data_IF_531081761849
#
_entry.id   IF_531081761849
#
_cell.length_a   1.000
_cell.length_b   1.000
_cell.length_c   1.000
_cell.angle_alpha   90.00
_cell.angle_beta   90.00
_cell.angle_gamma   90.00
#
_symmetry.space_group_name_H-M   'P 1'
#
loop_
_entity.id
_entity.type
_entity.pdbx_description
1 polymer ?
#
# COMPACT_ATOMS: atom_id res chain seq x y z
N UNK A 1 -13.63 -23.02 2.11
CA UNK A 1 -13.32 -21.56 3.01
C UNK A 1 -13.36 -20.40 1.74
N UNK A 2 -12.09 -21.21 1.37
CA UNK A 2 -11.15 -20.25 -0.02
C UNK A 2 -12.74 -19.25 -1.23
N UNK A 3 -13.98 -19.74 -1.43
CA UNK A 3 -14.46 -18.97 -2.03
C UNK A 3 -15.50 -18.02 -1.00
N UNK A 4 -15.37 -17.80 0.33
CA UNK A 4 -15.67 -16.87 1.08
C UNK A 4 -15.08 -15.65 1.36
N UNK A 5 -13.54 -15.56 0.99
CA UNK A 5 -12.51 -14.81 0.89
C UNK A 5 -12.50 -13.60 -0.32
N UNK A 6 -12.67 -14.78 -1.34
CA UNK A 6 -12.57 -13.67 -3.05
C UNK A 6 -13.99 -12.76 -2.90
N UNK A 7 -15.16 -13.30 -2.16
CA UNK A 7 -16.34 -12.23 -2.28
C UNK A 7 -15.67 -10.95 -1.74
N UNK A 8 -14.76 -10.61 -0.36
CA UNK A 8 -14.62 -9.64 0.04
C UNK A 8 -13.86 -8.34 -0.76
N UNK A 9 -12.96 -8.92 -1.50
CA UNK A 9 -12.58 -8.15 -2.74
C UNK A 9 -13.45 -7.83 -3.80
N UNK A 10 -14.66 -8.45 -3.68
CA UNK A 10 -15.49 -8.22 -5.04
C UNK A 10 -15.93 -6.73 -4.59
N UNK A 11 -16.32 -5.97 -3.85
CA UNK A 11 -16.61 -4.56 -3.48
C UNK A 11 -15.73 -3.99 -4.44
N UNK A 12 -14.77 -4.03 -3.54
CA UNK A 12 -13.44 -2.91 -3.98
C UNK A 12 -12.95 -3.34 -5.32
N UNK A 13 -13.47 -4.46 -6.14
CA UNK A 13 -12.83 -4.85 -7.85
C UNK A 13 -13.64 -4.27 -8.60
N UNK A 14 -15.09 -4.10 -8.29
CA UNK A 14 -16.28 -3.25 -8.42
C UNK A 14 -15.92 -1.71 -8.29
N UNK A 15 -15.77 -1.41 -6.86
CA UNK A 15 -15.53 0.10 -7.13
C UNK A 15 -14.50 0.84 -8.02
N UNK A 16 -13.22 -0.04 -7.78
CA UNK A 16 -11.98 0.76 -8.65
C UNK A 16 -12.26 0.18 -10.49
N UNK A 17 -13.10 -0.46 -10.96
CA UNK A 17 -13.55 -0.54 -11.97
C UNK A 17 -14.36 0.59 -12.57
N UNK A 18 -15.27 0.94 -11.54
CA UNK A 18 -16.66 1.96 -11.92
C UNK A 18 -16.04 3.21 -11.55
N UNK A 19 -15.32 3.36 -10.51
CA UNK A 19 -15.01 5.19 -10.06
C UNK A 19 -13.76 5.12 -10.00
N UNK A 20 -12.61 4.23 -10.26
CA UNK A 20 -11.45 3.79 -9.87
C UNK A 20 -10.68 5.72 -10.89
N UNK A 21 -11.10 5.48 -12.19
CA UNK A 21 -10.60 6.93 -12.82
C UNK A 21 -10.79 8.58 -12.00
N UNK A 22 -12.42 8.49 -11.93
CA UNK A 22 -12.46 9.62 -10.90
C UNK A 22 -12.12 9.84 -9.67
N UNK A 23 -11.75 8.97 -8.41
CA UNK A 23 -11.20 8.29 -7.39
C UNK A 23 -9.26 8.81 -7.44
N UNK A 24 -8.95 8.38 -8.78
CA UNK A 24 -7.87 8.66 -9.31
C UNK A 24 -7.25 10.55 -9.69
N UNK A 25 -8.37 10.69 -10.34
CA UNK A 25 -7.71 12.23 -10.73
C UNK A 25 -8.17 12.95 -9.31
N UNK A 26 -9.18 12.96 -8.62
CA UNK A 26 -9.72 13.39 -7.75
C UNK A 26 -7.92 13.20 -6.22
N UNK A 27 -7.51 12.21 -6.24
CA UNK A 27 -6.35 12.45 -5.53
C UNK A 27 -5.46 12.85 -6.14
N UNK A 28 -5.19 13.13 -7.33
CA UNK A 28 -3.46 13.41 -7.95
C UNK A 28 -3.94 15.34 -7.68
N UNK A 29 -5.52 15.87 -7.87
CA UNK A 29 -5.56 17.01 -8.62
C UNK A 29 -5.81 17.68 -7.40
N UNK A 30 -6.31 16.78 -6.27
CA UNK A 30 -7.18 17.87 -4.90
C UNK A 30 -5.67 18.52 -4.12
N UNK A 31 -4.37 18.75 -4.42
CA UNK A 31 -3.86 19.29 -3.69
C UNK A 31 -2.76 19.78 -4.90
N UNK A 32 -3.30 19.88 -5.92
CA UNK A 32 -2.26 20.44 -7.30
C UNK A 32 -2.73 21.98 -6.80
N UNK A 33 -1.38 22.85 -6.81
CA UNK A 33 -1.77 24.26 -6.94
C UNK A 33 -2.29 25.20 -7.96
N UNK A 34 -2.92 24.33 -9.15
CA UNK A 34 -3.79 24.85 -9.70
C UNK A 34 -5.47 25.11 -9.02
N UNK A 35 -5.96 23.89 -8.38
CA UNK A 35 -6.78 23.62 -7.82
C UNK A 35 -6.96 24.63 -7.01
N UNK A 36 -8.21 25.79 -7.68
CA UNK A 36 -8.74 26.82 -6.83
C UNK A 36 -9.59 26.37 -5.95
N UNK A 37 -10.49 25.68 -6.02
CA UNK A 37 -11.52 25.31 -5.06
C UNK A 37 -11.52 23.43 -4.84
N UNK A 38 -11.22 23.46 -3.69
CA UNK A 38 -11.21 21.97 -3.38
C UNK A 38 -12.52 21.40 -3.07
N UNK A 39 -13.10 20.28 -4.30
CA UNK A 39 -14.29 19.52 -3.78
C UNK A 39 -14.58 18.89 -2.47
N UNK A 40 -15.74 18.63 -2.17
CA UNK A 40 -16.18 17.72 -1.51
C UNK A 40 -15.23 16.34 -1.04
N UNK A 41 -14.45 16.14 0.09
CA UNK A 41 -13.77 14.94 0.88
C UNK A 41 -14.37 13.63 0.19
N UNK A 42 -13.83 12.73 -0.46
CA UNK A 42 -14.24 11.02 -1.09
C UNK A 42 -13.39 10.34 -0.42
N UNK A 43 -14.29 9.09 -0.09
CA UNK A 43 -13.47 7.79 0.14
C UNK A 43 -12.74 7.34 -1.01
N UNK A 44 -11.56 6.98 -0.81
CA UNK A 44 -10.94 6.39 -1.62
C UNK A 44 -11.34 5.11 -2.48
N UNK A 45 -11.69 4.82 -1.83
CA UNK A 45 -12.33 2.94 -2.28
C UNK A 45 -13.38 3.12 -3.12
N UNK A 46 -14.26 3.73 -3.00
CA UNK A 46 -15.75 3.96 -3.82
C UNK A 46 -16.58 5.33 -3.97
N UNK A 47 -15.96 6.42 -3.96
CA UNK A 47 -15.80 8.00 -3.98
C UNK A 47 -17.29 8.17 -2.92
N UNK A 48 -18.28 7.71 -2.49
CA UNK A 48 -18.56 8.04 -1.62
C UNK A 48 -18.34 9.14 -0.33
N UNK A 49 -19.30 10.13 -0.48
CA UNK A 49 -18.53 11.48 0.13
C UNK A 49 -19.15 11.12 1.83
N UNK A 50 -19.86 10.67 2.19
CA UNK A 50 -20.67 10.68 3.22
C UNK A 50 -20.71 9.36 4.83
N UNK A 51 -19.98 9.89 5.71
CA UNK A 51 -19.19 9.07 6.73
C UNK A 51 -18.07 8.73 6.83
N UNK A 52 -17.40 9.56 5.99
CA UNK A 52 -15.85 9.56 5.97
C UNK A 52 -15.07 9.11 7.50
N UNK A 53 -14.63 8.10 7.61
CA UNK A 53 -13.74 7.82 8.46
C UNK A 53 -11.87 7.98 8.16
N UNK A 54 -11.01 7.54 8.98
CA UNK A 54 -9.82 7.28 8.85
C UNK A 54 -9.32 6.33 8.93
N UNK A 55 -8.69 5.71 7.25
CA UNK A 55 -8.39 4.42 7.50
C UNK A 55 -7.02 4.75 7.05
N UNK A 56 -6.01 3.89 7.88
CA UNK A 56 -4.78 3.31 8.40
C UNK A 56 -3.82 2.95 7.07
N UNK A 57 -2.83 3.47 6.14
CA UNK A 57 -2.66 2.72 5.15
C UNK A 57 -1.99 1.57 5.75
N UNK A 58 -0.84 1.42 6.88
CA UNK A 58 -0.17 0.43 7.27
C UNK A 58 -1.26 0.15 8.48
N UNK A 59 -2.22 -1.44 8.93
CA UNK A 59 -2.80 -1.49 9.62
C UNK A 59 -2.27 -1.66 10.82
N UNK A 60 -3.14 -1.18 12.06
CA UNK A 60 -2.27 -1.79 13.56
C UNK A 60 -1.67 -2.29 14.25
N UNK A 61 -2.07 -3.48 13.55
CA UNK A 61 -1.49 -5.15 13.94
C UNK A 61 0.05 -4.84 13.41
N UNK A 62 -0.10 -4.40 12.32
CA UNK A 62 1.97 -4.98 12.09
C UNK A 62 2.44 -3.85 12.80
N UNK A 63 2.37 -2.87 13.72
CA UNK A 63 3.66 -2.26 14.25
C UNK A 63 2.92 -2.22 15.88
N UNK A 64 2.40 -3.18 16.14
CA UNK A 64 1.54 -3.08 17.24
C UNK A 64 1.38 -1.99 18.00
N UNK A 65 0.43 -1.02 17.56
CA UNK A 65 -0.42 0.12 17.77
C UNK A 65 1.30 1.37 18.66
N UNK A 66 2.09 0.92 18.49
CA UNK A 66 3.14 1.57 18.86
C UNK A 66 2.77 3.30 18.42
N UNK A 67 2.56 3.92 18.39
CA UNK A 67 2.96 5.50 18.32
C UNK A 67 4.11 6.15 18.12
N UNK A 68 5.39 5.47 18.19
CA UNK A 68 6.50 6.20 18.75
C UNK A 68 7.70 5.77 17.38
N UNK A 69 6.75 4.88 16.62
CA UNK A 69 7.89 4.47 15.16
C UNK A 69 7.08 4.91 13.99
N UNK A 70 7.87 5.41 12.89
CA UNK A 70 7.45 6.01 11.56
C UNK A 70 8.54 5.46 10.52
N UNK A 71 8.29 5.84 9.12
CA UNK A 71 9.08 6.16 8.20
C UNK A 71 9.53 7.42 7.60
N UNK A 72 10.76 7.35 7.02
CA UNK A 72 11.11 8.95 6.35
C UNK A 72 10.89 8.93 4.66
N UNK A 73 10.21 9.57 4.19
CA UNK A 73 10.34 10.32 3.31
C UNK A 73 11.07 10.70 2.65
N UNK A 74 12.10 9.54 1.19
CA UNK A 74 13.43 10.17 1.23
C UNK A 74 13.16 11.40 0.43
N UNK A 75 12.61 11.51 -0.10
CA UNK A 75 12.41 12.79 -1.05
C UNK A 75 12.51 14.73 -0.55
N UNK A 76 11.98 14.69 0.63
CA UNK A 76 11.83 15.39 1.57
C UNK A 76 12.28 15.09 3.07
N UNK A 77 13.04 14.38 3.31
CA UNK A 77 13.68 13.85 4.87
C UNK A 77 12.10 13.80 6.22
N UNK A 78 11.09 14.26 5.49
CA UNK A 78 9.76 13.46 6.34
C UNK A 78 9.26 12.65 7.29
N UNK A 79 9.41 12.61 8.49
CA UNK A 79 9.60 11.69 9.33
C UNK A 79 7.41 11.70 9.82
N UNK A 80 7.61 10.89 9.04
CA UNK A 80 5.79 10.14 9.41
C UNK A 80 5.42 9.29 10.09
N UNK A 81 4.92 9.30 11.28
CA UNK A 81 4.94 7.96 12.16
C UNK A 81 3.52 7.13 11.53
N UNK A 82 3.43 5.77 11.71
CA UNK A 82 2.81 5.00 11.17
C UNK A 82 1.00 5.29 11.67
N UNK A 83 1.00 5.70 12.68
CA UNK A 83 -0.16 5.86 13.46
C UNK A 83 -1.15 7.23 12.59
N UNK A 84 -0.16 7.90 11.87
CA UNK A 84 -0.68 9.44 11.62
C UNK A 84 -1.20 9.29 10.16
N UNK A 85 -0.72 7.85 9.48
CA UNK A 85 -0.42 7.79 7.93
C UNK A 85 -2.22 7.21 7.62
N UNK A 86 -2.59 7.72 7.54
CA UNK A 86 -3.98 8.15 6.94
C UNK A 86 -4.83 8.48 5.78
N UNK A 87 -5.79 7.31 5.22
CA UNK A 87 -6.44 7.81 4.13
C UNK A 87 -7.88 8.07 3.92
N UNK A 88 -8.66 8.71 3.59
CA UNK A 88 -10.34 8.66 3.24
C UNK A 88 -11.16 7.46 3.25
N UNK A 89 -11.52 7.30 4.30
CA UNK A 89 -12.12 5.81 3.19
C UNK A 89 -14.17 5.81 3.76
N UNK A 90 -14.63 5.97 3.33
CA UNK A 90 -15.99 6.13 4.12
C UNK A 90 -16.24 4.40 5.15
N UNK A 91 -17.27 4.63 6.21
CA UNK A 91 -17.62 3.95 7.14
C UNK A 91 -17.32 2.11 6.86
N UNK A 92 -18.33 1.79 5.62
CA UNK A 92 -18.20 0.88 4.76
C UNK A 92 -17.15 -0.28 4.56
N UNK A 93 -16.31 0.94 3.75
CA UNK A 93 -15.31 0.47 3.20
C UNK A 93 -13.92 -0.08 4.49
N UNK A 94 -14.39 1.09 5.39
CA UNK A 94 -12.74 0.79 6.27
C UNK A 94 -13.66 -0.64 7.66
N UNK A 95 -14.44 -0.23 7.88
CA UNK A 95 -15.15 -1.15 9.03
C UNK A 95 -15.59 -2.31 8.93
N UNK A 96 -16.00 -2.27 7.19
CA UNK A 96 -16.38 -3.59 7.38
C UNK A 96 -15.66 -4.66 5.97
N UNK A 97 -15.44 -3.66 5.46
CA UNK A 97 -14.48 -4.38 3.89
C UNK A 97 -13.11 -4.86 4.41
N UNK A 98 -12.66 -3.89 4.09
CA UNK A 98 -11.18 -3.96 4.72
C UNK A 98 -10.83 -4.14 5.90
N UNK A 99 -11.72 -4.45 7.25
CA UNK A 99 -11.00 -4.88 8.09
C UNK A 99 -11.77 -6.41 8.46
N UNK A 100 -12.77 -6.83 7.61
CA UNK A 100 -13.03 -8.25 7.28
C UNK A 100 -11.69 -8.94 6.43
N UNK A 101 -11.50 -8.51 5.46
CA UNK A 101 -9.67 -8.84 4.57
C UNK A 101 -8.88 -8.89 5.98
N UNK A 102 -8.68 -8.04 6.29
CA UNK A 102 -7.53 -7.97 6.93
C UNK A 102 -7.24 -9.00 8.29
N UNK A 103 -8.81 -9.31 8.77
CA UNK A 103 -9.05 -10.84 10.00
C UNK A 103 -8.36 -11.78 8.97
N UNK A 104 -8.70 -12.19 7.77
CA UNK A 104 -8.76 -13.01 6.91
C UNK A 104 -6.90 -13.48 6.48
N UNK A 105 -6.38 -12.23 6.50
CA UNK A 105 -5.22 -11.95 5.85
C UNK A 105 -4.34 -12.38 7.17
N UNK A 106 -4.42 -11.96 8.57
CA UNK A 106 -3.88 -12.28 10.33
C UNK A 106 -4.00 -14.08 9.70
N UNK A 107 -5.32 -14.49 9.64
CA UNK A 107 -5.66 -16.02 9.73
C UNK A 107 -4.67 -16.46 8.41
N UNK A 108 -4.76 -16.22 7.69
CA UNK A 108 -3.17 -17.11 6.63
C UNK A 108 -2.43 -16.86 7.12
N UNK A 109 -1.87 -15.68 7.77
CA UNK A 109 -0.40 -15.48 8.41
C UNK A 109 0.01 -16.41 9.51
N UNK A 110 -1.37 -16.86 10.42
CA UNK A 110 -1.17 -17.83 11.25
C UNK A 110 -0.82 -19.06 11.26
N UNK A 111 -1.78 -19.29 10.16
CA UNK A 111 -1.57 -20.59 9.52
C UNK A 111 0.08 -21.13 8.32
N UNK A 112 0.51 -19.53 7.97
CA UNK A 112 1.90 -20.14 7.29
C UNK A 112 2.77 -20.29 8.81
N UNK A 113 2.51 -19.19 10.00
CA UNK A 113 3.37 -19.46 10.92
C UNK A 113 3.39 -20.83 11.79
N UNK A 114 2.48 -21.66 11.76
CA UNK A 114 2.18 -22.46 12.78
C UNK A 114 2.56 -24.14 11.75
N UNK A 115 2.61 -23.90 10.35
CA UNK A 115 2.77 -24.88 9.14
C UNK A 115 1.35 -25.41 9.00
N UNK A 116 0.69 -24.91 9.31
CA UNK A 116 -0.80 -25.47 8.82
C UNK A 116 -1.09 -25.79 7.26
N UNK A 117 -2.13 -25.73 6.58
CA UNK A 117 -2.87 -25.73 5.49
C UNK A 117 -2.99 -24.15 5.18
N UNK A 118 -2.48 -23.91 3.83
CA UNK A 118 -2.79 -22.71 2.99
C UNK A 118 -2.80 -22.69 1.36
N UNK A 119 -3.61 -22.54 1.06
CA UNK A 119 -3.54 -22.98 -0.57
C UNK A 119 -3.07 -21.88 -1.51
N UNK A 120 -2.61 -21.65 -2.88
CA UNK A 120 -2.78 -20.81 -3.59
C UNK A 120 -3.87 -19.74 -3.94
N UNK A 121 -4.37 -20.07 -3.54
CA UNK A 121 -6.06 -18.83 -3.56
C UNK A 121 -5.49 -18.19 -1.93
N UNK A 122 -4.90 -18.96 -1.06
CA UNK A 122 -4.60 -18.05 0.36
C UNK A 122 -3.57 -17.08 0.16
N UNK A 123 -2.13 -17.40 -0.58
CA UNK A 123 -1.34 -16.70 -1.22
C UNK A 123 -1.40 -15.40 -2.44
N UNK A 124 -2.64 -16.06 -2.89
CA UNK A 124 -3.06 -14.92 -3.78
C UNK A 124 -3.91 -14.21 -3.00
N UNK A 125 -4.82 -14.40 -1.85
CA UNK A 125 -5.28 -13.22 -0.72
C UNK A 125 -4.49 -12.51 -0.35
N UNK A 126 -2.87 -12.78 -0.22
CA UNK A 126 -1.57 -12.19 0.57
C UNK A 126 -1.79 -11.00 -0.91
N UNK A 127 -1.37 -11.67 -1.76
CA UNK A 127 -0.94 -10.39 -2.50
C UNK A 127 -2.16 -9.49 -3.17
N UNK A 128 -3.55 -9.81 -3.16
CA UNK A 128 -4.16 -9.10 -3.01
C UNK A 128 -4.33 -7.75 -1.87
N UNK A 129 -3.91 -8.20 -0.99
CA UNK A 129 -3.50 -7.46 0.37
C UNK A 129 -2.56 -6.39 0.31
N UNK A 130 -1.76 -6.57 -0.23
CA UNK A 130 -0.51 -6.10 -0.31
C UNK A 130 -0.44 -5.29 -1.50
N UNK A 131 -1.69 -5.24 -2.33
CA UNK A 131 -1.68 -4.10 -3.28
C UNK A 131 -2.55 -3.38 -2.88
N UNK A 132 -3.18 -3.93 -2.11
CA UNK A 132 -4.41 -2.32 -1.42
C UNK A 132 -3.45 -1.29 -0.51
N UNK A 133 -2.52 -2.26 0.31
CA UNK A 133 -1.50 -1.43 0.68
C UNK A 133 -0.47 -0.61 0.25
N UNK A 134 -0.19 -1.00 -1.22
CA UNK A 134 0.64 -0.06 -2.71
C UNK A 134 -0.88 1.24 -2.82
N UNK A 135 -1.47 0.73 -2.78
CA UNK A 135 -2.82 2.00 -3.33
C UNK A 135 -2.61 2.95 -1.74
N UNK A 136 -2.91 2.22 -0.60
CA UNK A 136 -2.90 2.96 0.57
C UNK A 136 -1.90 4.59 0.27
N UNK A 137 -0.88 3.49 0.46
CA UNK A 137 0.71 4.29 0.37
C UNK A 137 0.89 5.48 -0.51
N UNK A 138 0.52 5.22 -1.74
CA UNK A 138 0.24 6.09 -2.97
C UNK A 138 -0.67 6.65 -2.97
N UNK A 139 -1.56 6.79 -2.15
CA UNK A 139 -2.81 7.38 -2.33
C UNK A 139 -2.15 8.62 -0.93
N UNK A 140 -1.92 8.31 -0.03
CA UNK A 140 -1.18 9.15 1.13
C UNK A 140 0.06 9.75 0.68
N UNK A 141 0.82 8.92 -0.14
CA UNK A 141 1.93 10.12 -0.64
C UNK A 141 1.47 11.29 -1.55
N UNK A 142 0.49 10.91 -2.11
CA UNK A 142 -0.19 12.26 -2.92
C UNK A 142 -1.09 12.97 -2.26
N UNK A 143 -1.31 12.94 -1.20
CA UNK A 143 -2.00 13.91 -0.27
C UNK A 143 -0.93 14.51 0.73
N UNK A 144 0.37 14.30 0.67
CA UNK A 144 1.42 14.60 1.46
C UNK A 144 1.95 15.98 0.95
N UNK A 145 1.82 17.10 1.57
CA UNK A 145 2.52 17.92 0.82
C UNK A 145 3.83 17.89 0.93
N UNK A 146 4.56 18.38 0.27
CA UNK A 146 6.12 18.94 0.47
C UNK A 146 6.25 20.04 1.18
N UNK A 147 6.10 19.57 2.02
CA UNK A 147 6.37 20.94 3.12
C UNK A 147 7.58 20.96 3.75
N UNK A 148 8.18 22.09 4.32
CA UNK A 148 9.23 22.36 4.93
C UNK A 148 10.56 21.49 5.11
N UNK A 149 11.87 21.50 4.84
CA UNK A 149 12.67 21.14 5.84
C UNK A 149 12.90 21.68 7.07
N UNK A 150 12.61 21.33 8.26
CA UNK A 150 13.15 21.80 9.89
C UNK A 150 12.72 23.16 9.80
N UNK A 151 13.83 23.92 10.46
CA UNK A 151 14.37 25.22 10.51
C UNK A 151 14.53 26.01 9.22
N UNK A 152 14.21 25.60 8.20
CA UNK A 152 14.73 26.44 6.94
C UNK A 152 13.45 27.20 6.16
N UNK A 153 13.91 28.12 5.05
CA UNK A 153 12.94 28.42 4.41
C UNK A 153 12.15 27.78 3.53
N UNK A 154 10.46 28.24 3.31
CA UNK A 154 10.02 27.50 2.42
C UNK A 154 10.55 27.60 0.80
N UNK A 155 10.86 25.91 0.44
CA UNK A 155 11.17 25.67 -1.08
C UNK A 155 10.19 26.60 -1.74
N UNK A 156 10.26 26.84 -2.99
CA UNK A 156 9.24 27.45 -4.36
C UNK A 156 8.05 26.34 -4.42
N UNK A 157 8.39 24.69 -4.14
CA UNK A 157 8.23 23.60 -4.47
C UNK A 157 7.37 23.52 -3.18
N UNK A 158 6.95 24.16 -1.98
CA UNK A 158 6.34 23.80 -0.19
C UNK A 158 5.14 23.50 -0.83
N UNK A 159 4.44 23.69 -1.76
CA UNK A 159 2.67 23.02 -2.25
C UNK A 159 2.69 21.84 -2.89
N UNK A 160 3.63 21.31 -3.48
CA UNK A 160 3.42 20.23 -4.42
C UNK A 160 3.39 18.95 -3.92
N UNK A 161 2.24 17.59 -3.88
CA UNK A 161 2.26 16.99 -3.77
C UNK A 161 3.99 16.09 -3.95
N UNK A 162 4.15 15.13 -2.42
CA UNK A 162 4.89 14.47 -2.10
C UNK A 162 5.42 13.48 -3.33
N UNK A 163 4.24 13.09 -3.83
CA UNK A 163 4.58 11.39 -5.06
C UNK A 163 4.99 12.31 -6.44
N UNK A 164 4.63 13.79 -6.36
CA UNK A 164 4.90 14.27 -7.67
C UNK A 164 6.44 14.28 -7.77
N UNK A 165 7.08 14.63 -6.53
CA UNK A 165 8.66 15.03 -6.18
C UNK A 165 9.25 14.15 -6.39
N UNK A 166 8.72 12.32 -6.14
CA UNK A 166 9.42 11.56 -6.63
C UNK A 166 9.88 11.29 -8.32
N UNK A 167 8.41 12.05 -9.04
CA UNK A 167 9.03 12.34 -10.18
C UNK A 167 9.67 13.51 -11.03
N UNK A 168 9.95 14.74 -10.07
CA UNK A 168 10.06 15.86 -10.64
C UNK A 168 11.46 15.95 -11.52
N UNK A 169 12.15 14.71 -10.99
CA UNK A 169 13.79 14.97 -11.33
C UNK A 169 13.64 14.15 -13.00
N UNK A 170 12.53 13.65 -12.85
CA UNK A 170 12.36 13.00 -14.07
C UNK A 170 11.43 13.95 -15.15
N UNK A 171 11.05 14.63 -14.73
CA UNK A 171 9.82 15.62 -15.21
C UNK A 171 8.78 15.30 -16.18
N UNK A 172 8.28 14.53 -15.24
CA UNK A 172 6.72 13.37 -15.43
C UNK A 172 5.88 13.50 -14.21
N UNK A 173 5.28 14.37 -13.46
CA UNK A 173 4.38 14.44 -12.22
C UNK A 173 3.48 13.65 -12.96
N UNK A 174 3.13 13.00 -13.78
CA UNK A 174 2.11 12.38 -14.11
C UNK A 174 2.06 10.81 -14.07
N UNK A 175 3.54 10.79 -13.47
CA UNK A 175 3.48 8.98 -13.38
C UNK A 175 3.50 8.54 -12.20
N UNK A 176 3.25 9.29 -11.12
CA UNK A 176 2.19 9.23 -10.04
C UNK A 176 0.58 8.96 -10.22
N UNK A 177 -0.25 10.01 -11.10
CA UNK A 177 -0.95 9.68 -11.75
C UNK A 177 -1.46 7.84 -12.16
N UNK A 178 -0.39 7.98 -12.87
CA UNK A 178 -0.25 6.12 -13.89
C UNK A 178 -0.29 5.67 -12.91
N UNK A 179 1.13 5.73 -11.78
CA UNK A 179 1.04 4.48 -10.85
C UNK A 179 -0.58 4.63 -9.97
N UNK A 180 -1.22 5.24 -9.98
CA UNK A 180 -2.19 4.83 -8.73
C UNK A 180 -3.08 3.92 -9.82
N UNK A 181 -3.74 4.75 -11.08
CA UNK A 181 -4.28 3.95 -11.73
C UNK A 181 -3.36 2.11 -12.25
N UNK A 182 -2.58 2.58 -12.32
CA UNK A 182 -1.75 0.70 -12.43
C UNK A 182 -2.33 0.07 -11.07
N UNK A 183 -2.18 0.14 -9.75
CA UNK A 183 -2.66 -0.44 -8.64
C UNK A 183 -3.85 -0.20 -8.42
N UNK A 184 -4.63 0.45 -8.87
CA UNK A 184 -6.29 -0.15 -9.28
C UNK A 184 -6.82 -0.94 -9.83
N UNK A 185 -5.91 -0.68 -11.32
CA UNK A 185 -6.09 -2.06 -12.12
C UNK A 185 -6.01 -3.42 -11.68
N UNK A 186 -4.67 -3.34 -10.90
CA UNK A 186 -4.06 -4.53 -10.20
C UNK A 186 -4.87 -4.97 -9.02
N UNK A 187 -5.92 -4.47 -8.32
CA UNK A 187 -6.45 -4.72 -7.40
C UNK A 187 -7.69 -5.42 -8.34
N UNK A 188 -8.09 -4.66 -8.73
CA UNK A 188 -9.26 -5.18 -9.99
C UNK A 188 -9.23 -6.28 -10.45
N UNK A 189 -8.30 -6.92 -10.59
CA UNK A 189 -7.56 -8.40 -11.74
C UNK A 189 -8.53 -9.57 -10.41
N UNK A 190 -8.81 -9.95 -10.82
CA UNK A 190 -9.67 -11.84 -10.24
C UNK A 190 -8.66 -12.85 -9.89
N UNK A 191 -7.70 -13.02 -10.76
CA UNK A 191 -7.02 -14.32 -10.80
C UNK A 191 -5.45 -13.81 -10.41
N UNK A 192 -4.89 -13.86 -9.48
CA UNK A 192 -3.31 -14.01 -9.16
C UNK A 192 -2.39 -15.35 -9.38
N UNK A 193 -2.89 -16.15 -9.91
CA UNK A 193 -2.50 -17.11 -10.31
C UNK A 193 -0.73 -17.14 -10.72
N UNK A 194 -0.39 -16.37 -11.94
CA UNK A 194 0.18 -15.49 -12.70
C UNK A 194 1.57 -14.53 -11.89
N UNK A 195 0.99 -14.68 -10.33
CA UNK A 195 1.71 -13.12 -9.66
C UNK A 195 1.92 -14.38 -8.47
N UNK A 196 2.07 -15.61 -8.22
CA UNK A 196 2.59 -16.32 -6.84
C UNK A 196 4.07 -16.46 -6.74
N UNK A 197 4.92 -16.85 -8.17
CA UNK A 197 6.15 -16.61 -8.27
C UNK A 197 6.92 -15.28 -7.72
N UNK A 198 6.05 -14.32 -7.67
CA UNK A 198 6.68 -12.67 -7.26
C UNK A 198 6.41 -12.52 -6.08
N UNK A 199 5.59 -13.44 -4.84
CA UNK A 199 5.53 -13.53 -4.02
C UNK A 199 6.62 -14.10 -3.08
N UNK A 200 7.41 -13.69 -2.36
CA UNK A 200 8.65 -14.43 -1.50
C UNK A 200 7.82 -14.55 0.02
N UNK A 201 8.20 -15.42 0.63
CA UNK A 201 7.84 -15.58 2.20
C UNK A 201 8.76 -15.71 2.86
N UNK A 202 10.01 -15.13 3.77
CA UNK A 202 10.94 -15.55 4.23
C UNK A 202 10.74 -15.53 5.76
N UNK A 203 11.65 -16.79 6.57
CA UNK A 203 11.45 -16.79 7.54
C UNK A 203 12.46 -16.60 8.54
N UNK A 204 11.95 -15.18 9.66
CA UNK A 204 13.45 -14.98 10.99
C UNK A 204 13.15 -15.71 11.86
N UNK A 205 14.41 -15.57 11.94
CA UNK A 205 14.49 -16.17 14.07
C UNK A 205 13.86 -14.84 14.45
N UNK A 206 14.02 -13.72 14.35
CA UNK A 206 14.05 -12.60 15.69
C UNK A 206 12.72 -12.06 14.80
N UNK A 207 11.57 -12.01 14.95
CA UNK A 207 10.15 -11.00 14.76
C UNK A 207 10.38 -9.53 15.37
N UNK A 208 10.14 -9.04 14.44
CA UNK A 208 10.51 -7.76 14.19
C UNK A 208 9.29 -6.87 13.56
N UNK A 209 9.09 -5.55 13.41
CA UNK A 209 8.65 -4.77 12.26
C UNK A 209 9.50 -4.15 11.89
N UNK A 210 10.15 -4.20 10.40
CA UNK A 210 10.88 -4.09 9.50
C UNK A 210 9.46 -3.74 7.93
N UNK A 211 10.06 -2.45 7.34
CA UNK A 211 8.78 -2.43 6.86
C UNK A 211 9.66 -1.23 5.50
N UNK A 212 9.96 -1.03 4.03
CA UNK A 212 10.39 -0.52 2.97
C UNK A 212 9.18 -1.03 1.75
N UNK A 213 9.25 0.20 1.25
CA UNK A 213 9.06 -0.55 -0.39
C UNK A 213 9.06 0.93 -1.29
N UNK A 214 9.21 0.43 -2.47
CA UNK A 214 9.71 1.21 -4.07
C UNK A 214 8.23 0.99 -4.79
N UNK A 215 7.74 2.27 -4.69
CA UNK A 215 6.16 2.31 -5.50
C UNK A 215 6.12 1.90 -6.92
N UNK A 216 4.98 0.83 -6.92
CA UNK A 216 5.04 -0.23 -7.66
C UNK A 216 5.86 -0.71 -8.20
N UNK A 217 6.98 -1.21 -7.71
CA UNK A 217 8.16 -2.47 -7.75
C UNK A 217 8.01 -2.90 -6.85
N UNK A 218 8.00 -2.93 -5.77
CA UNK A 218 8.41 -4.18 -4.64
C UNK A 218 7.47 -3.12 -3.34
N UNK A 219 7.36 -4.29 -2.22
CA UNK A 219 6.81 -4.16 -0.56
C UNK A 219 7.84 -5.24 -0.29
N UNK A 220 8.17 -4.91 1.15
CA UNK A 220 8.61 -6.06 2.46
C UNK A 220 8.15 -5.46 3.55
N UNK A 221 7.59 -6.47 4.07
CA UNK A 221 6.68 -6.38 5.64
C UNK A 221 7.29 -7.64 6.71
N UNK A 222 8.16 -7.20 7.80
CA UNK A 222 8.61 -8.29 8.31
C UNK A 222 6.77 -7.69 10.28
N UNK A 223 7.04 -9.30 10.54
CA UNK A 223 5.81 -9.03 11.31
C UNK A 223 6.55 -9.16 12.96
N UNK A 224 6.27 -8.28 14.15
CA UNK A 224 6.40 -8.47 15.07
C UNK A 224 6.14 -9.62 16.15
N UNK A 225 4.59 -10.30 15.32
CA UNK A 225 4.05 -11.13 15.86
C UNK A 225 4.41 -12.60 15.68
N UNK A 226 4.88 -12.58 14.04
CA UNK A 226 5.62 -13.94 13.37
C UNK A 226 6.86 -13.83 13.07
N UNK A 227 7.08 -15.26 12.70
CA UNK A 227 8.66 -15.34 12.12
C UNK A 227 8.37 -15.59 10.83
N UNK A 228 7.61 -14.97 10.30
CA UNK A 228 7.71 -14.91 8.89
C UNK A 228 8.00 -13.62 8.47
N UNK A 229 8.57 -12.77 7.10
CA UNK A 229 8.19 -11.72 6.26
C UNK A 229 7.85 -12.12 5.29
N UNK A 230 7.24 -11.04 4.13
CA UNK A 230 7.20 -10.94 2.89
C UNK A 230 7.43 -9.93 2.13
N UNK A 231 7.89 -10.28 0.99
CA UNK A 231 8.81 -9.98 0.11
C UNK A 231 7.71 -9.86 -1.12
N UNK A 232 6.97 -9.02 -1.69
CA UNK A 232 6.00 -8.37 -3.36
C UNK A 232 7.06 -7.79 -4.35
N UNK A 233 6.47 -8.73 -5.57
CA UNK A 233 7.06 -7.79 -6.55
C UNK A 233 5.91 -7.34 -7.22
N UNK A 234 5.40 -6.04 -7.73
CA UNK A 234 4.06 -5.33 -8.48
C UNK A 234 4.11 -5.44 -9.80
N UNK A 235 5.18 -5.25 -9.94
CA UNK A 235 5.70 -5.39 -11.72
C UNK A 235 6.22 -6.69 -12.37
N UNK A 236 7.32 -7.25 -11.72
CA UNK A 236 7.98 -8.46 -12.14
C UNK A 236 6.71 -9.42 -12.01
N UNK A 237 7.04 -10.16 -13.34
CA UNK A 237 6.88 -12.23 -13.21
C UNK A 237 8.24 -12.76 -13.16
N UNK A 238 8.50 -13.64 -12.08
CA UNK A 238 9.16 -14.91 -11.86
C UNK A 238 8.51 -16.45 -12.40
N UNK A 239 9.51 -16.61 -13.60
CA UNK A 239 9.38 -18.22 -14.09
C UNK A 239 9.41 -19.05 -13.01
N UNK A 240 9.99 -18.61 -11.73
CA UNK A 240 10.57 -19.97 -10.33
C UNK A 240 10.75 -18.31 -9.37
N UNK A 241 10.22 -19.66 -7.70
CA UNK A 241 10.47 -18.52 -6.86
C UNK A 241 11.56 -18.77 -6.38
N UNK A 242 12.64 -19.42 -6.85
CA UNK A 242 14.05 -19.54 -6.92
C UNK A 242 14.33 -17.68 -6.81
N UNK A 243 13.92 -17.12 -8.19
CA UNK A 243 14.77 -15.82 -8.77
C UNK A 243 13.92 -14.94 -8.09
N UNK A 244 12.83 -14.94 -7.84
CA UNK A 244 12.35 -13.83 -7.01
C UNK A 244 12.92 -13.87 -5.76
N UNK A 245 13.18 -15.13 -4.96
CA UNK A 245 13.66 -15.18 -3.74
C UNK A 245 15.07 -14.23 -4.03
N UNK A 246 16.13 -14.83 -4.64
CA UNK A 246 17.42 -14.42 -5.05
C UNK A 246 17.16 -12.66 -5.26
N UNK A 247 16.08 -12.20 -6.28
CA UNK A 247 16.55 -10.44 -6.12
C UNK A 247 16.29 -9.97 -5.08
N UNK A 248 15.02 -10.68 -4.25
CA UNK A 248 14.83 -10.13 -3.29
C UNK A 248 15.61 -10.11 -2.30
N UNK A 249 16.28 -11.13 -1.67
CA UNK A 249 17.42 -11.25 -0.91
C UNK A 249 18.32 -9.82 -1.56
N UNK A 250 18.73 -9.51 -2.45
CA UNK A 250 19.85 -8.48 -3.13
C UNK A 250 19.07 -7.42 -2.90
N UNK A 251 17.87 -6.84 -2.82
CA UNK A 251 17.46 -6.04 -2.80
C UNK A 251 17.40 -5.45 -0.74
N UNK A 252 17.37 -6.61 -0.02
CA UNK A 252 17.19 -6.70 1.11
C UNK A 252 18.96 -6.05 1.51
N UNK A 253 19.74 -6.55 1.17
CA UNK A 253 21.08 -6.38 1.45
C UNK A 253 21.11 -4.87 1.43
N UNK A 254 20.83 -4.49 0.06
CA UNK A 254 21.34 -3.17 0.05
C UNK A 254 20.17 -1.95 0.56
N UNK A 255 19.48 -2.45 1.40
CA UNK A 255 18.55 -1.30 2.30
C UNK A 255 18.81 -1.84 3.74
N UNK A 256 19.41 -2.62 3.86
CA UNK A 256 19.25 -3.46 5.75
C UNK A 256 20.97 -3.76 6.38
N UNK A 257 21.96 -3.59 5.04
CA UNK A 257 23.29 -3.45 5.32
C UNK A 257 23.28 -2.17 5.33
#
# INVERSE_FOLDING_TARGET
MSKKINSLFIPLRVNFRKHGPEIAEDVFYRFHPATLNVGSEICVFCKVQNKLTKEHVLPKWLFQNKTNIGFEIKVNQQSISYIKSVVPACENCNNSILAEIEKKIIYILENIEKNEYYDDNDLANIIRWLEILEYKLQVFSTRLKYIKYADGPFSEFGTLPVSWMNHFWEMNPFKALINIKFTQRNISIKDKSSRLNSLVIFNTKEPHFEFFHLPTEYIFISFPMYNNALFYFFRKRFESVKDSHAEAIEIMKKILD
#
